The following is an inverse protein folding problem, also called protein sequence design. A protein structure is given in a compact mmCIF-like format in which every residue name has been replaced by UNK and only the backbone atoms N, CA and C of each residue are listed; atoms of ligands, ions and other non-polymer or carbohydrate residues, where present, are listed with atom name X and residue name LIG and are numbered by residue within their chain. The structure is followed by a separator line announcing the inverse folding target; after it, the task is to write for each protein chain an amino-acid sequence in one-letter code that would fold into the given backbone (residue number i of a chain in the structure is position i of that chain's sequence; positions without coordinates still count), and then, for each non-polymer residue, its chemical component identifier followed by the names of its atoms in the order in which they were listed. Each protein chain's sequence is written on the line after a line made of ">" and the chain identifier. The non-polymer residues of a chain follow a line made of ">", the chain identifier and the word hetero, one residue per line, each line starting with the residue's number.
data_IF_861879035439
#
_entry.id   IF_861879035439
#
_cell.length_a   1.000
_cell.length_b   1.000
_cell.length_c   1.000
_cell.angle_alpha   90.00
_cell.angle_beta   90.00
_cell.angle_gamma   90.00
#
_symmetry.space_group_name_H-M   'P 1'
#
loop_
_entity.id
_entity.type
_entity.pdbx_description
1 polymer ?
#
# COMPACT_ATOMS: atom_id res chain seq x y z
N UNK A 1 -3.99 15.93 19.17
CA UNK A 1 -3.27 15.48 17.97
C UNK A 1 -3.78 15.41 16.77
N UNK A 2 -3.03 16.43 16.33
CA UNK A 2 -3.74 16.12 14.32
C UNK A 2 -3.02 14.74 13.71
N UNK A 3 -3.37 13.63 13.42
CA UNK A 3 -2.82 12.89 12.45
C UNK A 3 -2.71 13.27 11.16
N UNK A 4 -2.03 13.52 10.62
CA UNK A 4 -1.86 13.87 9.35
C UNK A 4 -1.63 12.64 8.56
N UNK A 5 -3.67 12.79 7.99
CA UNK A 5 -3.88 11.53 7.18
C UNK A 5 -3.01 11.55 5.97
N UNK A 6 -1.83 10.47 5.51
CA UNK A 6 -1.27 10.25 4.91
C UNK A 6 -2.36 9.58 3.60
N UNK A 7 -2.44 10.21 2.22
CA UNK A 7 -3.06 9.45 1.44
C UNK A 7 -2.78 7.66 1.33
N UNK A 8 -3.55 6.77 1.58
CA UNK A 8 -3.34 5.80 1.83
C UNK A 8 -2.71 5.17 0.18
N UNK A 9 -3.23 5.67 -0.94
CA UNK A 9 -2.99 5.72 -2.35
C UNK A 9 -1.59 5.94 -2.24
N UNK A 10 -0.75 6.67 -1.71
CA UNK A 10 0.29 7.14 -2.12
C UNK A 10 1.43 6.16 -1.31
N UNK A 11 0.61 5.73 0.04
CA UNK A 11 1.79 5.15 0.59
C UNK A 11 2.04 3.61 1.11
N UNK A 12 0.90 2.82 0.63
CA UNK A 12 0.33 1.40 0.77
C UNK A 12 0.68 1.34 2.37
N UNK A 13 0.81 2.00 3.16
CA UNK A 13 0.95 2.03 4.36
C UNK A 13 -0.49 2.54 5.14
N UNK A 14 -0.65 2.00 5.98
CA UNK A 14 -2.24 2.47 6.74
C UNK A 14 -2.56 3.96 7.02
N UNK A 15 -3.69 4.04 7.39
CA UNK A 15 -3.65 5.51 7.92
C UNK A 15 -3.71 5.73 9.45
N UNK A 16 -4.03 4.61 10.03
CA UNK A 16 -4.83 4.50 11.22
C UNK A 16 -3.32 4.36 12.18
N UNK A 17 -2.78 3.00 11.56
CA UNK A 17 -1.48 2.36 12.23
C UNK A 17 -0.33 2.46 11.17
N UNK A 18 0.93 2.80 11.98
CA UNK A 18 2.20 3.38 11.53
C UNK A 18 2.78 1.73 11.43
N UNK A 19 3.55 1.78 10.33
CA UNK A 19 4.40 0.61 9.97
C UNK A 19 3.32 -0.89 9.41
N UNK A 20 2.03 -0.43 9.44
CA UNK A 20 0.82 -1.20 9.03
C UNK A 20 0.81 -1.07 7.57
N UNK A 21 1.01 -2.00 6.53
CA UNK A 21 1.14 -2.51 4.87
C UNK A 21 -0.23 -2.99 4.62
N UNK A 22 -0.58 -2.46 3.25
CA UNK A 22 -1.33 -3.51 2.47
C UNK A 22 -1.02 -3.60 1.18
N UNK A 23 -0.91 -4.81 0.56
CA UNK A 23 -0.16 -5.19 -0.40
C UNK A 23 -0.77 -5.96 -1.53
N UNK A 24 -2.19 -6.12 -1.69
CA UNK A 24 -2.68 -7.08 -2.12
C UNK A 24 -4.37 -6.55 -3.03
N UNK A 25 -4.87 -7.33 -3.26
CA UNK A 25 -5.87 -6.63 -4.61
C UNK A 25 -7.12 -5.83 -3.39
N UNK A 26 -6.95 -6.19 -2.42
CA UNK A 26 -7.67 -5.04 -1.20
C UNK A 26 -7.40 -3.87 -1.05
N UNK A 27 -6.31 -3.90 -2.04
CA UNK A 27 -5.94 -2.29 -1.80
C UNK A 27 -6.74 -1.43 -3.38
N UNK A 28 -7.13 -2.72 -4.32
CA UNK A 28 -8.11 -1.64 -5.19
C UNK A 28 -9.43 -0.64 -5.06
N UNK A 29 -9.55 0.53 -5.42
CA UNK A 29 -10.71 1.36 -5.21
C UNK A 29 -11.74 0.69 -5.79
N UNK A 30 -11.93 -0.11 -6.44
CA UNK A 30 -13.00 -1.25 -7.06
C UNK A 30 -12.28 -2.56 -7.74
N UNK A 31 -13.44 -3.13 -7.96
CA UNK A 31 -12.78 -4.49 -8.46
C UNK A 31 -12.51 -4.61 -10.19
N UNK A 32 -11.10 -5.40 -10.71
CA UNK A 32 -10.39 -5.14 -11.41
C UNK A 32 -11.21 -5.56 -12.89
N UNK A 33 -12.03 -6.08 -13.12
CA UNK A 33 -12.85 -7.04 -13.84
C UNK A 33 -11.97 -7.90 -15.14
N UNK A 34 -10.67 -8.19 -14.39
CA UNK A 34 -10.04 -9.00 -15.03
C UNK A 34 -8.76 -10.01 -14.13
N UNK A 35 -7.80 -10.68 -14.23
CA UNK A 35 -7.04 -11.07 -13.29
C UNK A 35 -5.64 -10.07 -12.95
N UNK A 36 -5.83 -9.52 -11.90
CA UNK A 36 -4.73 -8.66 -11.71
C UNK A 36 -3.52 -8.96 -11.51
N UNK A 37 -3.21 -10.05 -11.51
CA UNK A 37 -1.61 -10.43 -10.91
C UNK A 37 -0.50 -9.04 -10.62
N UNK A 38 -0.74 -8.87 -12.06
CA UNK A 38 0.53 -7.56 -12.31
C UNK A 38 0.51 -6.29 -11.63
N UNK A 39 -1.04 -6.02 -11.62
CA UNK A 39 -0.49 -5.21 -10.38
C UNK A 39 -0.37 -5.18 -9.03
N UNK A 40 -1.11 -6.32 -8.74
CA UNK A 40 -0.71 -6.67 -7.25
C UNK A 40 0.48 -6.79 -7.36
N UNK A 41 1.34 -7.50 -8.20
CA UNK A 41 2.84 -7.24 -7.88
C UNK A 41 3.32 -6.30 -7.61
N UNK A 42 2.64 -5.06 -8.28
CA UNK A 42 3.87 -3.57 -8.42
C UNK A 42 3.03 -3.27 -7.59
N UNK A 43 2.07 -3.33 -7.05
CA UNK A 43 2.01 -2.81 -5.29
C UNK A 43 2.98 -2.99 -4.56
N UNK A 44 2.93 -4.67 -4.27
CA UNK A 44 4.18 -5.27 -3.32
C UNK A 44 5.30 -5.01 -3.92
N UNK A 45 5.92 -5.06 -4.89
CA UNK A 45 7.30 -4.53 -4.95
C UNK A 45 7.28 -2.74 -4.32
N UNK A 46 6.36 -2.12 -4.57
CA UNK A 46 6.16 -0.86 -4.08
C UNK A 46 6.27 -0.83 -2.80
N UNK A 47 5.63 -1.62 -1.68
CA UNK A 47 5.54 -1.84 -0.50
C UNK A 47 6.81 -2.02 -0.13
N UNK A 48 7.61 -2.87 -1.07
CA UNK A 48 9.01 -3.74 -0.25
C UNK A 48 10.24 -1.96 -0.45
N UNK A 49 10.38 -1.57 -1.51
CA UNK A 49 10.75 -0.65 -1.40
C UNK A 49 10.07 0.46 -0.42
N UNK A 50 9.65 0.92 0.07
CA UNK A 50 9.35 1.60 0.98
C UNK A 50 9.68 1.04 2.64
N UNK A 51 9.31 -0.40 2.90
CA UNK A 51 9.50 -0.84 3.98
C UNK A 51 11.09 -1.28 3.98
N UNK A 52 11.93 -1.58 3.19
CA UNK A 52 13.34 -1.19 3.30
C UNK A 52 13.91 -0.06 3.74
N UNK A 53 13.97 1.48 2.62
CA UNK A 53 14.13 2.28 3.12
C UNK A 53 13.44 3.12 4.90
N UNK A 54 12.78 2.32 4.99
CA UNK A 54 12.61 2.39 6.89
C UNK A 54 13.72 1.91 7.61
N UNK A 55 13.96 0.57 7.37
CA UNK A 55 14.76 -0.06 7.89
C UNK A 55 16.71 -0.28 8.13
N UNK A 56 16.80 1.03 6.64
CA UNK A 56 18.36 1.72 7.16
C UNK A 56 18.04 3.08 7.37
#
# INVERSE_FOLDING_TARGET
>A
MRSRSKPAIKTTESHEVSGLFVADASAFPTASGVIPMLTVYGIAHRAAGKIVRRLE
#
